data_IF_055505473235
#
_entry.id   IF_055505473235
#
_cell.length_a   1.000
_cell.length_b   1.000
_cell.length_c   1.000
_cell.angle_alpha   90.00
_cell.angle_beta   90.00
_cell.angle_gamma   90.00
#
_symmetry.space_group_name_H-M   'P 1'
#
loop_
_entity.id
_entity.type
_entity.pdbx_description
1 polymer ?
#
# COMPACT_ATOMS: atom_id res chain seq x y z
N UNK A 1 0.52 0.38 -20.15
CA UNK A 1 1.67 -0.86 -20.43
C UNK A 1 1.03 -1.44 -19.18
N UNK A 2 0.29 -2.68 -19.25
CA UNK A 2 0.22 -3.31 -17.84
C UNK A 2 1.72 -3.83 -17.71
N UNK A 3 1.97 -3.44 -16.00
CA UNK A 3 3.02 -3.83 -14.84
C UNK A 3 2.48 -5.47 -14.42
N UNK A 4 3.52 -6.10 -15.33
CA UNK A 4 2.88 -7.74 -14.88
C UNK A 4 4.32 -7.61 -13.01
N UNK A 5 2.84 -8.00 -12.75
CA UNK A 5 4.41 -8.12 -11.05
C UNK A 5 3.64 -9.68 -11.04
N UNK A 6 4.94 -10.52 -10.44
CA UNK A 6 5.03 -12.09 -9.92
C UNK A 6 4.21 -12.80 -9.04
N UNK A 7 3.59 -11.36 -7.82
CA UNK A 7 2.93 -11.70 -7.34
C UNK A 7 2.02 -10.25 -6.90
N UNK A 8 1.04 -10.35 -6.77
CA UNK A 8 0.19 -8.86 -6.14
C UNK A 8 -1.14 -9.43 -5.47
N UNK A 9 -1.69 -8.52 -4.98
CA UNK A 9 -2.68 -8.75 -3.98
C UNK A 9 -3.53 -7.24 -4.02
N UNK A 10 -4.80 -7.31 -4.10
CA UNK A 10 -5.74 -5.65 -3.83
C UNK A 10 -6.58 -6.27 -3.09
N UNK A 11 -6.90 -5.15 -2.51
CA UNK A 11 -7.60 -5.18 -1.44
C UNK A 11 -8.80 -3.75 -1.39
N UNK A 12 -9.75 -4.17 -1.48
CA UNK A 12 -10.65 -2.31 -1.36
C UNK A 12 -11.17 -2.78 -0.45
N UNK A 13 -11.71 -1.43 0.17
CA UNK A 13 -12.21 -0.93 1.80
C UNK A 13 -13.36 0.69 1.74
N UNK A 14 -14.16 0.23 2.12
CA UNK A 14 -14.76 1.65 1.85
C UNK A 14 -15.01 2.37 3.02
N UNK A 15 -14.29 3.85 3.35
CA UNK A 15 -14.51 4.88 4.26
C UNK A 15 -14.79 6.29 4.00
N UNK A 16 -15.90 5.91 5.03
CA UNK A 16 -16.42 7.75 4.51
C UNK A 16 -17.17 8.26 3.30
N UNK A 17 -17.71 6.62 2.31
CA UNK A 17 -17.71 7.49 0.91
C UNK A 17 -16.89 7.40 0.30
N UNK A 18 -15.59 7.04 0.26
CA UNK A 18 -14.71 6.82 -0.07
C UNK A 18 -14.17 5.45 -0.37
N UNK A 19 -13.66 4.88 -1.35
CA UNK A 19 -13.46 4.05 -1.69
C UNK A 19 -11.40 3.88 -1.88
N UNK A 20 -11.06 3.33 -0.82
CA UNK A 20 -9.50 2.84 -0.62
C UNK A 20 -9.38 1.65 -0.88
N UNK A 21 -8.12 1.75 -2.40
CA UNK A 21 -7.58 1.04 -2.77
C UNK A 21 -6.02 0.31 -2.75
N UNK A 22 -5.62 -0.58 -1.94
CA UNK A 22 -4.74 -0.73 -1.59
C UNK A 22 -3.93 -1.97 -2.82
N UNK A 23 -2.48 -1.76 -3.07
CA UNK A 23 -2.30 -2.99 -3.88
C UNK A 23 -0.74 -3.27 -3.29
N UNK A 24 -0.59 -4.23 -2.93
CA UNK A 24 0.21 -4.72 -2.80
C UNK A 24 1.03 -5.91 -3.57
N UNK A 25 2.46 -5.81 -4.24
CA UNK A 25 2.80 -6.23 -5.35
C UNK A 25 4.29 -6.77 -5.19
N UNK A 26 5.33 -7.72 -5.69
CA UNK A 26 6.51 -8.07 -6.16
C UNK A 26 6.75 -7.78 -6.75
N UNK A 27 8.00 -6.66 -6.98
CA UNK A 27 8.65 -6.25 -8.00
C UNK A 27 10.60 -6.11 -7.67
N UNK A 28 10.91 -7.01 -8.06
CA UNK A 28 12.71 -6.49 -8.05
C UNK A 28 13.11 -7.59 -6.86
N UNK A 29 12.43 -8.44 -6.40
CA UNK A 29 13.06 -8.90 -5.20
C UNK A 29 12.54 -8.47 -3.72
N UNK A 30 12.09 -7.31 -3.98
CA UNK A 30 10.89 -6.99 -2.68
C UNK A 30 9.48 -6.43 -2.69
N UNK A 31 8.74 -6.37 -1.94
CA UNK A 31 7.30 -5.84 -1.88
C UNK A 31 7.70 -4.78 -1.76
N UNK A 32 6.37 -3.77 -2.73
CA UNK A 32 5.68 -2.78 -2.93
C UNK A 32 4.50 -2.90 -2.43
N UNK A 33 4.10 -1.40 -1.71
CA UNK A 33 2.65 -0.74 -1.70
C UNK A 33 2.43 0.41 -2.38
N UNK A 34 1.25 0.25 -2.96
CA UNK A 34 0.41 1.33 -3.59
C UNK A 34 -0.89 1.36 -2.80
N UNK A 35 -1.26 2.61 -2.48
CA UNK A 35 -2.81 2.80 -2.07
C UNK A 35 -3.52 4.28 -2.59
N UNK A 36 -4.46 4.07 -2.99
CA UNK A 36 -5.26 4.82 -3.75
C UNK A 36 -6.52 5.12 -3.38
N UNK A 37 -7.25 6.64 -3.44
CA UNK A 37 -8.47 6.86 -3.70
C UNK A 37 -9.34 6.65 -4.95
N UNK A 38 -10.24 5.14 -5.13
CA UNK A 38 -10.87 5.13 -6.63
C UNK A 38 -11.88 6.08 -6.95
N UNK A 39 -11.34 6.78 -8.06
CA UNK A 39 -12.13 8.16 -8.71
C UNK A 39 -11.71 9.28 -8.33
N UNK A 40 -10.39 9.41 -7.97
CA UNK A 40 -9.85 10.76 -7.62
C UNK A 40 -8.78 11.27 -8.68
N UNK A 41 -8.02 11.84 -8.37
CA UNK A 41 -7.08 12.61 -9.26
C UNK A 41 -5.50 11.70 -8.75
N UNK A 42 -4.81 11.03 -9.08
CA UNK A 42 -3.57 10.53 -8.81
C UNK A 42 -2.91 11.50 -8.74
N UNK A 43 -2.65 12.20 -9.57
CA UNK A 43 -1.28 13.60 -9.22
C UNK A 43 -2.02 14.27 -7.91
N UNK A 44 -2.99 14.18 -7.13
CA UNK A 44 -2.77 15.48 -6.00
C UNK A 44 -2.16 14.18 -4.78
N UNK A 45 -1.44 14.77 -3.86
CA UNK A 45 -0.59 14.12 -3.41
C UNK A 45 -1.13 13.02 -2.54
N UNK A 46 -2.44 13.76 -1.88
CA UNK A 46 -3.97 13.28 -0.73
C UNK A 46 -4.13 12.07 -1.60
N UNK A 47 -4.55 11.85 -2.26
CA UNK A 47 -5.30 10.95 -2.87
C UNK A 47 -4.42 9.32 -3.21
N UNK A 48 -2.71 9.53 -3.45
CA UNK A 48 -2.16 8.62 -4.15
C UNK A 48 -0.90 8.44 -3.29
N UNK A 49 -0.49 7.03 -2.91
CA UNK A 49 0.98 6.89 -2.49
C UNK A 49 1.57 5.99 -2.97
N UNK A 50 2.68 5.32 -2.96
CA UNK A 50 3.57 4.60 -3.41
C UNK A 50 4.87 4.20 -2.83
N UNK A 51 5.19 3.51 -1.58
CA UNK A 51 6.08 2.93 -1.42
C UNK A 51 6.67 2.02 -1.78
N UNK A 52 7.87 1.84 -2.56
CA UNK A 52 8.84 0.92 -3.24
C UNK A 52 9.41 0.18 -2.44
N UNK A 53 10.00 -1.31 -2.27
CA UNK A 53 10.82 -1.84 -1.82
C UNK A 53 11.06 -1.92 -0.17
N UNK A 54 9.58 -1.97 -0.08
CA UNK A 54 10.13 -1.71 1.68
C UNK A 54 9.94 -3.11 2.73
N UNK A 55 9.86 -4.59 1.84
CA UNK A 55 10.13 -5.42 2.45
C UNK A 55 10.35 -6.70 1.57
N UNK A 56 11.18 -7.95 1.60
CA UNK A 56 11.48 -8.91 0.99
C UNK A 56 10.86 -10.19 1.41
N UNK A 57 10.51 -10.05 2.63
CA UNK A 57 9.64 -11.30 3.71
C UNK A 57 8.58 -10.41 3.08
N UNK A 58 7.12 -12.34 2.50
CA UNK A 58 5.75 -11.88 2.19
C UNK A 58 5.06 -11.83 2.97
N UNK A 59 5.57 -12.70 4.12
CA UNK A 59 4.53 -12.57 5.57
C UNK A 59 4.39 -11.09 6.32
N UNK A 60 5.67 -10.22 6.36
CA UNK A 60 5.61 -9.47 6.49
C UNK A 60 5.14 -8.20 5.83
N UNK A 61 4.49 -8.66 4.57
CA UNK A 61 4.21 -7.97 3.30
C UNK A 61 2.86 -7.55 3.33
N UNK A 62 2.44 -9.09 3.96
CA UNK A 62 0.68 -9.30 4.17
C UNK A 62 0.12 -8.96 5.41
N UNK A 63 1.17 -8.85 6.38
CA UNK A 63 0.53 -8.35 7.26
C UNK A 63 0.53 -7.16 7.70
N UNK A 64 1.40 -5.96 6.88
CA UNK A 64 1.17 -4.85 6.92
C UNK A 64 0.24 -4.30 6.26
N UNK A 65 -0.07 -5.16 4.89
CA UNK A 65 -0.72 -4.91 4.35
C UNK A 65 -2.44 -5.08 4.95
N UNK A 66 -2.78 -6.01 6.08
CA UNK A 66 -3.47 -6.32 6.61
C UNK A 66 -4.30 -5.42 7.74
N UNK A 67 -2.63 -4.62 8.17
CA UNK A 67 -3.20 -3.69 9.35
C UNK A 67 -3.49 -2.50 8.41
N UNK A 68 -2.91 -1.98 7.70
CA UNK A 68 -3.53 -0.83 6.48
C UNK A 68 -4.84 -0.62 6.15
N UNK A 69 -5.59 -2.12 5.61
CA UNK A 69 -6.89 -2.02 5.38
C UNK A 69 -7.68 -2.60 6.73
N UNK A 70 -7.35 -2.82 7.94
CA UNK A 70 -8.15 -2.41 9.05
C UNK A 70 -8.16 -1.08 10.01
N UNK A 71 -7.29 -0.65 9.46
CA UNK A 71 -6.82 0.89 9.94
C UNK A 71 -8.12 1.78 9.03
N UNK A 72 -8.22 1.01 7.52
CA UNK A 72 -8.28 2.17 6.39
C UNK A 72 -7.51 3.61 6.58
N UNK A 73 -6.20 3.15 6.21
CA UNK A 73 -4.93 4.11 6.36
C UNK A 73 -5.04 4.94 4.90
N UNK A 74 -5.58 5.82 5.01
CA UNK A 74 -5.43 7.14 3.64
C UNK A 74 -3.79 7.08 3.04
N UNK A 75 -4.20 7.42 1.58
CA UNK A 75 -2.84 7.17 1.15
C UNK A 75 -1.82 8.45 1.51
N UNK A 76 -2.24 9.75 1.78
CA UNK A 76 -1.35 10.30 2.41
C UNK A 76 -0.90 9.99 3.73
N UNK A 77 -0.79 8.98 4.56
CA UNK A 77 -0.33 8.02 5.69
C UNK A 77 0.71 6.92 5.31
N UNK A 78 0.68 6.11 4.10
CA UNK A 78 1.45 5.43 3.26
C UNK A 78 2.65 5.36 3.95
N UNK A 79 3.20 6.27 3.65
CA UNK A 79 4.75 6.57 3.75
C UNK A 79 5.00 6.64 5.21
N UNK A 80 4.32 7.27 5.85
CA UNK A 80 5.04 7.51 7.42
C UNK A 80 4.34 5.89 8.28
N UNK A 81 3.48 5.14 7.82
CA UNK A 81 3.01 3.77 8.02
C UNK A 81 3.93 3.11 7.95
N UNK A 82 4.87 2.83 6.58
CA UNK A 82 5.99 2.10 6.12
C UNK A 82 7.37 2.63 7.18
N UNK A 83 7.60 3.70 7.31
CA UNK A 83 8.66 4.03 7.66
C UNK A 83 8.77 3.97 9.42
N UNK A 84 7.30 3.78 9.90
CA UNK A 84 6.94 3.36 11.72
C UNK A 84 7.26 2.05 11.39
N UNK A 85 6.53 1.31 10.51
CA UNK A 85 6.61 -0.40 10.77
C UNK A 85 8.47 -0.65 10.37
N UNK A 86 9.12 0.03 9.90
CA UNK A 86 10.28 -0.57 9.42
C UNK A 86 11.51 -0.17 11.06
N UNK A 87 10.82 1.26 11.73
CA UNK A 87 11.89 1.58 12.65
C UNK A 87 11.10 1.01 14.34
N UNK A 88 10.22 0.09 14.09
CA UNK A 88 9.96 -0.83 15.11
C UNK A 88 10.21 -2.25 14.99
N UNK A 89 11.17 -2.56 13.99
CA UNK A 89 11.50 -4.03 14.05
C UNK A 89 12.95 -4.24 13.23
N UNK A 90 13.95 -2.60 14.13
CA UNK A 90 15.14 -2.82 14.31
C UNK A 90 15.67 -3.03 15.60
#
# INVERSE_FOLDING_TARGET
MQRQYLKSKTVKVESENIQLVYHLFFSNTYYSIECFKEGYDRQEPDNYSLVEDFTDDEGEAEDFLYQLVKGKVFPIHIKDMVDDYLTMNV
#
